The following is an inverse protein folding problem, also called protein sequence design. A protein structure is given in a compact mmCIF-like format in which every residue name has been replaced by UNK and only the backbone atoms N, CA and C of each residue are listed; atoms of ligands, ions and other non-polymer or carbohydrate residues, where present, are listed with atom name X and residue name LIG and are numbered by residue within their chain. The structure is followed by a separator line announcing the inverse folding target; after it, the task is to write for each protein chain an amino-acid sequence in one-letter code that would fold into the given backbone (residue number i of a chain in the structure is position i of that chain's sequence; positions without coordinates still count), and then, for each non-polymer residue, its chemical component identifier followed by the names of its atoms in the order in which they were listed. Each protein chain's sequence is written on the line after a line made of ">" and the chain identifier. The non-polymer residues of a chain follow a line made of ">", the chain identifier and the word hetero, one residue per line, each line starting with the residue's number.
data_IF_351783587133
#
_entry.id   IF_351783587133
#
_cell.length_a   1.000
_cell.length_b   1.000
_cell.length_c   1.000
_cell.angle_alpha   90.00
_cell.angle_beta   90.00
_cell.angle_gamma   90.00
#
_symmetry.space_group_name_H-M   'P 1'
#
loop_
_entity.id
_entity.type
_entity.pdbx_description
1 polymer ?
#
# COMPACT_ATOMS: atom_id res chain seq x y z
N UNK A 1 6.86 -13.90 -11.17
CA UNK A 1 5.54 -12.64 -11.29
C UNK A 1 6.11 -11.92 -10.22
N UNK A 2 6.61 -10.89 -11.00
CA UNK A 2 6.99 -9.69 -10.28
C UNK A 2 5.70 -8.66 -10.00
N UNK A 3 5.76 -7.49 -9.32
CA UNK A 3 5.08 -6.57 -9.15
C UNK A 3 4.99 -5.58 -10.96
N UNK A 4 6.52 -5.52 -11.25
CA UNK A 4 6.49 -5.08 -12.54
C UNK A 4 5.62 -5.52 -13.66
N UNK A 5 5.58 -7.46 -13.70
CA UNK A 5 4.72 -7.43 -14.48
C UNK A 5 3.25 -7.65 -14.18
N UNK A 6 3.03 -7.61 -13.22
CA UNK A 6 1.50 -7.33 -13.00
C UNK A 6 0.77 -6.12 -13.09
N UNK A 7 1.63 -4.80 -12.64
CA UNK A 7 0.73 -3.39 -13.23
C UNK A 7 1.17 -3.00 -14.32
N UNK A 8 1.80 -3.82 -15.37
CA UNK A 8 2.48 -3.71 -16.97
C UNK A 8 1.23 -2.53 -17.64
N UNK A 9 -0.32 -3.62 -17.21
CA UNK A 9 -1.23 -2.56 -17.64
C UNK A 9 -1.63 -1.20 -17.33
N UNK A 10 -1.68 -1.42 -16.03
CA UNK A 10 -1.71 0.10 -15.18
C UNK A 10 -0.79 1.07 -15.80
N UNK A 11 0.35 0.82 -15.76
CA UNK A 11 1.78 1.54 -16.51
C UNK A 11 1.04 2.02 -18.00
N UNK A 12 0.17 0.87 -18.84
CA UNK A 12 0.04 1.34 -20.30
C UNK A 12 -1.13 2.14 -19.96
N UNK A 13 -2.35 2.17 -19.19
CA UNK A 13 -3.14 3.21 -19.16
C UNK A 13 -2.48 4.58 -18.32
N UNK A 14 -1.87 4.45 -17.38
CA UNK A 14 -1.18 5.82 -17.00
C UNK A 14 -0.43 6.55 -18.07
N UNK A 15 0.39 5.97 -19.45
CA UNK A 15 0.88 6.79 -20.05
C UNK A 15 0.03 7.00 -20.94
N UNK A 16 -0.95 6.48 -21.41
CA UNK A 16 -2.08 6.67 -22.68
C UNK A 16 -2.97 7.94 -21.74
N UNK A 17 -3.03 8.43 -20.45
CA UNK A 17 -3.82 9.43 -19.87
C UNK A 17 -2.65 10.42 -19.68
N UNK A 18 -1.65 10.30 -19.46
CA UNK A 18 -0.57 11.31 -20.01
C UNK A 18 -0.28 11.82 -21.23
N UNK A 19 -0.14 11.24 -22.11
CA UNK A 19 -0.25 11.60 -23.68
C UNK A 19 -1.42 12.31 -23.54
N UNK A 20 -2.92 12.56 -23.48
CA UNK A 20 -4.16 13.40 -23.54
C UNK A 20 -3.84 14.83 -22.91
N UNK A 21 -3.08 14.45 -21.98
CA UNK A 21 -2.86 16.13 -21.13
C UNK A 21 -4.14 16.54 -20.68
N UNK A 22 -5.17 15.31 -20.64
CA UNK A 22 -6.27 15.92 -20.15
C UNK A 22 -6.66 16.30 -18.57
N UNK A 23 -5.73 15.39 -18.05
CA UNK A 23 -6.01 15.60 -16.26
C UNK A 23 -4.80 15.98 -15.43
N UNK A 24 -4.99 16.40 -14.13
CA UNK A 24 -3.60 17.27 -13.65
C UNK A 24 -2.92 15.57 -13.39
N UNK A 25 -1.91 15.84 -13.39
CA UNK A 25 -0.80 14.60 -12.48
C UNK A 25 -1.40 14.39 -11.15
N UNK A 26 -1.96 14.50 -10.30
CA UNK A 26 -2.18 14.38 -9.20
C UNK A 26 -3.76 13.44 -8.99
N UNK A 27 -4.34 13.37 -10.06
CA UNK A 27 -5.38 12.63 -11.00
C UNK A 27 -4.81 11.33 -11.90
N UNK A 28 -4.19 11.89 -12.35
CA UNK A 28 -3.68 10.38 -13.54
C UNK A 28 -2.76 9.64 -12.30
N UNK A 29 -1.84 10.04 -11.39
CA UNK A 29 -1.05 9.31 -10.47
C UNK A 29 -2.32 8.69 -9.49
N UNK A 30 -3.01 9.20 -8.71
CA UNK A 30 -4.00 8.74 -8.17
C UNK A 30 -4.76 7.00 -8.94
N UNK A 31 -4.90 7.42 -10.19
CA UNK A 31 -5.42 6.14 -10.50
C UNK A 31 -4.83 5.38 -11.01
N UNK A 32 -3.20 5.82 -10.95
CA UNK A 32 -2.40 4.69 -11.20
C UNK A 32 -1.91 3.67 -10.08
N UNK A 33 -2.27 4.61 -8.74
CA UNK A 33 -2.69 3.91 -7.45
C UNK A 33 -3.14 2.87 -7.14
N UNK A 34 -4.61 3.10 -7.36
CA UNK A 34 -5.97 2.54 -7.14
C UNK A 34 -6.11 1.25 -7.86
N UNK A 35 -4.89 1.60 -9.26
CA UNK A 35 -4.65 0.50 -10.02
C UNK A 35 -4.19 -0.59 -9.91
N UNK A 36 -2.83 0.11 -9.45
CA UNK A 36 -1.97 -0.83 -8.35
C UNK A 36 -2.54 -1.97 -7.50
N UNK A 37 -3.16 -1.03 -6.83
CA UNK A 37 -3.81 -1.54 -5.60
C UNK A 37 -4.97 -2.67 -5.74
N UNK A 38 -5.75 -2.65 -7.09
CA UNK A 38 -6.68 -3.76 -7.11
C UNK A 38 -6.00 -5.20 -7.83
N UNK A 39 -4.71 -4.59 -8.85
CA UNK A 39 -4.08 -5.92 -9.01
C UNK A 39 -3.18 -6.60 -7.91
N UNK A 40 -2.56 -5.92 -6.98
CA UNK A 40 -2.03 -6.16 -5.91
C UNK A 40 -3.09 -7.09 -4.76
N UNK A 41 -4.07 -6.73 -4.71
CA UNK A 41 -5.41 -7.29 -4.12
C UNK A 41 -5.84 -8.43 -4.41
N UNK A 42 -6.12 -8.37 -5.63
CA UNK A 42 -6.77 -9.54 -6.61
C UNK A 42 -5.80 -10.46 -6.76
N UNK A 43 -4.31 -10.52 -6.58
CA UNK A 43 -3.03 -11.42 -7.15
C UNK A 43 -2.61 -11.32 -6.23
N UNK A 44 -1.30 -11.25 -5.72
CA UNK A 44 -0.46 -11.44 -5.04
C UNK A 44 -0.89 -11.37 -3.18
N UNK A 45 -1.44 -10.54 -2.98
CA UNK A 45 -2.04 -10.37 -2.01
C UNK A 45 -3.28 -11.34 -1.37
N UNK A 46 -4.39 -11.53 -2.46
CA UNK A 46 -5.42 -12.38 -2.29
C UNK A 46 -4.95 -14.15 -1.72
N UNK A 47 -3.42 -14.36 -2.15
CA UNK A 47 -3.39 -15.64 -1.71
C UNK A 47 -2.17 -15.87 -0.62
N UNK A 48 -1.70 -14.80 -0.35
CA UNK A 48 -1.27 -14.60 0.93
C UNK A 48 -2.49 -14.42 2.14
N UNK A 49 -3.12 -13.86 1.90
CA UNK A 49 -4.43 -13.27 2.59
C UNK A 49 -5.20 -14.65 3.09
N UNK A 50 -5.48 -15.49 2.12
CA UNK A 50 -6.27 -17.07 2.01
C UNK A 50 -4.91 -17.81 3.47
N UNK A 51 -3.94 -17.04 3.20
CA UNK A 51 -2.99 -18.05 4.14
C UNK A 51 -3.33 -17.58 5.68
N UNK A 52 -2.86 -16.48 5.95
CA UNK A 52 -3.10 -15.69 6.83
C UNK A 52 -4.55 -16.18 7.23
N UNK A 53 -5.63 -16.01 6.63
CA UNK A 53 -7.12 -16.67 7.37
C UNK A 53 -7.14 -18.12 7.69
N UNK A 54 -6.53 -18.87 6.44
CA UNK A 54 -6.40 -20.01 7.63
C UNK A 54 -5.42 -20.31 8.82
N UNK A 55 -4.16 -19.68 8.93
CA UNK A 55 -3.71 -19.17 10.06
C UNK A 55 -4.50 -18.94 11.32
N UNK A 56 -5.58 -17.85 11.28
CA UNK A 56 -6.50 -17.19 12.01
C UNK A 56 -7.48 -17.97 12.91
N UNK A 57 -8.23 -19.24 11.39
CA UNK A 57 -8.29 -20.05 12.26
C UNK A 57 -7.64 -21.49 12.87
N UNK A 58 -6.90 -21.48 12.96
CA UNK A 58 -6.71 -23.01 13.18
C UNK A 58 -5.53 -22.59 15.05
N UNK A 59 -4.65 -21.37 14.85
CA UNK A 59 -4.33 -20.75 15.88
C UNK A 59 -3.97 -19.22 15.45
N UNK A 60 -5.09 -19.05 16.46
CA UNK A 60 -4.92 -17.06 16.17
C UNK A 60 -4.31 -16.08 17.15
N UNK A 61 -3.16 -16.94 18.09
CA UNK A 61 -2.69 -16.16 18.49
C UNK A 61 -1.13 -15.61 18.00
N UNK A 62 -1.47 -17.07 16.66
CA UNK A 62 0.16 -16.91 15.87
C UNK A 62 0.10 -15.30 15.22
N UNK A 63 -1.03 -14.72 14.84
CA UNK A 63 -1.00 -13.58 13.70
C UNK A 63 -1.04 -12.31 14.56
N UNK A 64 -0.08 -11.35 14.20
CA UNK A 64 -0.25 -9.83 15.03
C UNK A 64 -2.19 -9.33 14.75
N UNK A 65 -2.00 -8.82 15.88
CA UNK A 65 -3.22 -8.27 15.98
C UNK A 65 -3.80 -7.47 15.27
N UNK A 66 -3.14 -6.46 14.69
CA UNK A 66 -3.88 -5.64 13.42
C UNK A 66 -3.69 -6.16 11.91
N UNK A 67 -2.84 -8.08 12.12
CA UNK A 67 -3.41 -8.53 10.72
C UNK A 67 -4.96 -9.43 10.99
N UNK A 68 -5.25 -8.97 12.60
CA UNK A 68 -6.86 -9.72 12.63
C UNK A 68 -7.43 -8.74 12.22
N UNK A 69 -7.27 -7.26 12.83
CA UNK A 69 -8.04 -6.25 12.29
C UNK A 69 -8.72 -6.48 10.68
N UNK A 70 -7.72 -6.01 10.15
CA UNK A 70 -7.30 -6.15 8.59
C UNK A 70 -8.60 -7.42 8.39
N UNK A 71 -7.92 -8.49 8.64
CA UNK A 71 -8.55 -9.74 7.88
C UNK A 71 -9.84 -9.88 8.05
N UNK A 72 -10.95 -9.40 9.51
CA UNK A 72 -11.82 -9.24 10.14
C UNK A 72 -12.27 -7.61 9.41
N UNK A 73 -11.91 -6.87 8.82
CA UNK A 73 -12.76 -5.85 8.16
C UNK A 73 -12.92 -6.05 6.36
N UNK A 74 -13.56 -5.42 6.01
CA UNK A 74 -14.36 -5.54 4.50
C UNK A 74 -13.58 -4.90 3.62
N UNK A 75 -12.49 -4.97 2.76
CA UNK A 75 -12.44 -4.32 1.75
C UNK A 75 -12.20 -3.03 1.81
N UNK A 76 -11.39 -1.70 2.39
CA UNK A 76 -11.57 -0.41 2.39
C UNK A 76 -10.42 -0.27 2.09
N UNK A 77 -10.17 -0.02 0.82
CA UNK A 77 -9.44 0.77 -0.22
C UNK A 77 -9.31 2.17 0.44
N UNK A 78 -7.83 2.25 0.52
CA UNK A 78 -7.86 3.53 1.41
C UNK A 78 -6.48 4.90 0.67
N UNK A 79 -6.72 5.87 0.44
CA UNK A 79 -5.59 6.95 0.03
C UNK A 79 -4.65 7.62 1.12
N UNK A 80 -5.06 6.81 2.22
CA UNK A 80 -4.67 8.03 3.63
C UNK A 80 -2.69 7.50 3.56
N UNK A 81 -2.15 8.35 3.05
CA UNK A 81 -0.88 7.88 3.51
C UNK A 81 -0.41 7.15 4.85
N UNK A 82 -0.90 7.52 6.01
CA UNK A 82 -0.75 7.78 6.94
C UNK A 82 -1.07 6.10 7.64
N UNK A 83 -2.72 5.58 6.91
CA UNK A 83 -3.03 4.81 6.83
C UNK A 83 -1.89 3.50 6.33
N UNK A 84 -2.18 3.62 4.82
CA UNK A 84 -0.80 2.91 4.40
C UNK A 84 0.20 2.43 4.75
N UNK A 85 0.86 3.48 5.24
CA UNK A 85 2.31 3.19 5.66
C UNK A 85 2.24 2.10 7.32
N UNK A 86 1.09 2.69 7.95
CA UNK A 86 1.01 1.99 9.29
C UNK A 86 0.73 -0.02 8.98
N UNK A 87 -0.88 0.35 8.00
CA UNK A 87 -1.22 -1.10 7.35
C UNK A 87 0.12 -1.85 7.10
N UNK A 88 0.67 -1.30 6.37
CA UNK A 88 1.96 -1.59 5.74
C UNK A 88 3.11 -2.27 6.55
N UNK A 89 3.65 -1.66 7.38
CA UNK A 89 4.44 -1.60 7.97
C UNK A 89 3.99 -3.23 8.90
N UNK A 90 3.00 -2.88 9.38
CA UNK A 90 2.19 -3.95 10.38
C UNK A 90 2.18 -5.11 9.84
N UNK A 91 1.76 -5.38 8.38
CA UNK A 91 1.12 -6.84 7.83
C UNK A 91 2.80 -7.23 7.34
N UNK A 92 4.14 -6.62 6.76
CA UNK A 92 4.98 -6.56 6.51
C UNK A 92 5.91 -8.43 7.52
N UNK A 93 5.77 -8.33 9.10
CA UNK A 93 5.94 -9.09 10.22
C UNK A 93 5.74 -11.02 9.59
N UNK A 94 4.22 -10.42 9.47
CA UNK A 94 3.30 -11.73 9.26
C UNK A 94 3.12 -12.66 7.64
N UNK A 95 3.09 -11.38 6.66
CA UNK A 95 3.61 -11.70 5.59
C UNK A 95 5.32 -12.50 5.36
N UNK A 96 6.18 -12.14 5.79
CA UNK A 96 7.55 -12.94 5.69
C UNK A 96 7.87 -14.24 6.73
N UNK A 97 6.80 -13.82 7.88
CA UNK A 97 6.74 -15.51 8.46
C UNK A 97 6.10 -16.24 7.72
N UNK A 98 4.70 -16.02 7.23
CA UNK A 98 4.10 -16.89 7.02
C UNK A 98 3.70 -16.92 5.75
N UNK A 99 3.81 -16.23 4.69
CA UNK A 99 3.33 -16.31 3.33
C UNK A 99 4.46 -17.00 2.81
N UNK A 100 4.37 -16.98 1.16
CA UNK A 100 5.46 -17.28 0.07
C UNK A 100 6.52 -16.76 0.44
N UNK A 101 7.75 -17.00 0.39
CA UNK A 101 8.71 -15.71 0.56
C UNK A 101 8.89 -15.17 -0.64
N UNK A 102 8.76 -15.24 -1.81
CA UNK A 102 8.61 -14.58 -3.06
C UNK A 102 7.50 -13.29 -2.66
N UNK A 103 6.65 -13.29 -1.91
CA UNK A 103 5.61 -12.34 -1.80
C UNK A 103 6.42 -11.04 -0.79
N UNK A 104 7.00 -10.81 -0.11
CA UNK A 104 7.80 -10.27 0.99
C UNK A 104 8.60 -9.42 -0.21
N UNK A 105 9.46 -9.74 -1.14
CA UNK A 105 10.04 -8.66 -1.97
C UNK A 105 8.39 -7.75 -2.86
N UNK A 106 7.56 -8.48 -3.22
CA UNK A 106 6.26 -8.24 -3.85
C UNK A 106 5.95 -7.35 -2.80
N UNK A 107 5.61 -7.24 -1.79
CA UNK A 107 4.80 -6.74 -0.91
C UNK A 107 5.65 -5.21 -0.36
N UNK A 108 6.96 -5.68 -0.29
CA UNK A 108 7.71 -3.72 0.06
C UNK A 108 7.76 -3.09 -0.87
N UNK A 109 7.29 -3.51 -2.60
CA UNK A 109 7.36 -2.76 -3.89
C UNK A 109 6.38 -2.22 -3.82
N UNK A 110 5.44 -2.92 -3.70
CA UNK A 110 3.66 -2.43 -3.54
C UNK A 110 3.83 -1.25 -2.37
N UNK A 111 3.70 -1.84 -1.40
CA UNK A 111 4.35 -0.30 -0.29
C UNK A 111 5.06 0.46 -0.84
N UNK A 112 5.85 0.62 -1.19
CA UNK A 112 7.09 1.71 -2.03
C UNK A 112 6.45 2.26 -2.62
N UNK A 113 5.12 1.89 -3.97
CA UNK A 113 4.59 2.40 -5.19
C UNK A 113 3.51 2.74 -4.49
N UNK A 114 3.14 2.73 -3.32
CA UNK A 114 1.75 3.31 -3.36
C UNK A 114 2.33 4.94 -2.60
N UNK A 115 2.98 4.91 -1.40
CA UNK A 115 3.53 6.12 -1.17
C UNK A 115 4.04 6.49 -1.96
N UNK A 116 4.45 6.22 -3.23
CA UNK A 116 5.33 7.00 -4.69
C UNK A 116 4.45 7.53 -4.56
N UNK A 117 3.35 7.00 -5.40
CA UNK A 117 2.09 7.33 -6.41
C UNK A 117 1.26 8.48 -5.43
N UNK A 118 0.70 8.43 -4.76
CA UNK A 118 -0.12 9.24 -4.17
C UNK A 118 1.03 10.30 -3.58
N UNK A 119 2.61 10.59 -3.72
CA UNK A 119 3.00 11.72 -3.32
C UNK A 119 3.36 11.63 -1.66
N UNK A 120 3.25 10.55 -1.24
CA UNK A 120 3.36 10.25 0.77
C UNK A 120 4.89 10.46 1.14
N UNK A 121 5.89 9.96 0.13
CA UNK A 121 7.39 9.79 0.59
C UNK A 121 8.07 10.86 -0.16
N UNK A 122 7.25 11.98 -0.72
CA UNK A 122 8.23 13.13 -0.62
C UNK A 122 9.22 12.58 -2.21
N UNK A 123 9.13 11.87 -3.08
CA UNK A 123 10.06 11.64 -4.22
C UNK A 123 9.50 11.94 -5.14
N UNK A 124 8.21 12.22 -5.15
CA UNK A 124 7.08 12.42 -6.43
C UNK A 124 6.86 13.66 -5.67
N UNK A 125 6.27 14.81 -6.69
CA UNK A 125 5.64 15.99 -6.65
C UNK A 125 5.07 16.50 -8.00
N UNK A 126 3.73 15.91 -8.26
CA UNK A 126 3.10 16.50 -8.73
C UNK A 126 3.32 17.80 -9.66
N UNK A 127 3.57 17.67 -10.70
CA UNK A 127 3.32 18.83 -12.06
C UNK A 127 2.25 19.65 -11.67
N UNK A 128 2.04 20.95 -10.49
CA UNK A 128 1.28 21.96 -10.28
C UNK A 128 1.32 22.90 -11.48
N UNK A 129 -0.01 23.18 -11.98
CA UNK A 129 -0.29 24.33 -12.08
C UNK A 129 -0.68 25.15 -11.18
N UNK A 130 -0.30 25.58 -10.12
CA UNK A 130 -0.78 26.57 -9.01
C UNK A 130 -0.63 25.61 -7.20
N UNK A 131 0.04 25.51 -6.62
CA UNK A 131 0.06 25.90 -5.32
C UNK A 131 -0.95 24.47 -4.08
N UNK A 132 -1.12 23.69 -4.82
CA UNK A 132 -1.51 22.76 -4.21
C UNK A 132 -1.01 22.47 -3.08
N UNK A 133 -1.65 22.01 -1.78
CA UNK A 133 -0.85 20.86 -0.64
C UNK A 133 -0.41 19.40 -1.21
N UNK A 134 0.60 19.27 -1.20
CA UNK A 134 1.13 17.89 -1.13
C UNK A 134 0.93 16.94 0.10
N UNK A 135 0.55 15.65 -0.11
CA UNK A 135 0.24 14.63 0.56
C UNK A 135 1.01 13.86 1.45
N UNK A 136 2.44 14.92 2.33
CA UNK A 136 3.54 14.06 2.84
C UNK A 136 3.49 13.48 3.94
N UNK A 137 4.06 12.71 3.96
CA UNK A 137 4.06 12.15 5.74
C UNK A 137 5.06 12.76 6.42
N UNK A 138 4.46 13.24 7.52
CA UNK A 138 5.54 14.32 8.34
C UNK A 138 6.29 13.54 9.44
N UNK A 139 7.49 14.04 9.41
CA UNK A 139 8.58 13.10 10.19
C UNK A 139 7.90 13.07 11.59
N UNK A 140 7.19 13.76 12.16
CA UNK A 140 6.63 13.72 13.53
C UNK A 140 5.69 12.98 13.72
N UNK A 141 4.98 12.66 12.81
CA UNK A 141 3.64 11.14 12.94
C UNK A 141 4.45 10.22 13.17
N UNK A 142 6.09 9.74 12.96
CA UNK A 142 6.72 8.56 13.14
C UNK A 142 6.58 8.30 14.78
N UNK A 143 6.65 9.03 15.25
CA UNK A 143 7.32 9.46 16.78
C UNK A 143 6.22 9.33 17.93
N UNK A 144 4.93 9.59 17.76
CA UNK A 144 3.79 9.34 18.73
C UNK A 144 3.44 8.43 19.22
N UNK A 145 3.43 6.95 18.53
CA UNK A 145 3.43 5.91 19.12
C UNK A 145 4.69 5.03 20.09
N UNK A 146 5.89 5.53 20.10
CA UNK A 146 6.88 4.54 20.90
C UNK A 146 6.83 5.49 22.38
N UNK A 147 6.45 6.25 22.71
CA UNK A 147 6.54 6.50 24.18
C UNK A 147 5.16 6.96 24.82
N UNK A 148 4.62 6.12 25.31
CA UNK A 148 3.05 5.86 26.35
C UNK A 148 2.90 4.72 27.14
N UNK A 149 3.94 4.22 27.76
CA UNK A 149 4.38 3.46 28.76
C UNK A 149 5.01 3.59 30.05
N UNK A 150 4.50 4.92 30.48
CA UNK A 150 5.28 4.84 31.63
C UNK A 150 5.03 5.82 32.93
N UNK A 151 4.01 5.33 33.30
CA UNK A 151 3.50 5.99 35.21
C UNK A 151 2.21 5.32 35.49
#
# INVERSE_FOLDING_TARGET
>A
MTLTELKMYCDDRFVCLENTHCYKDSYNYHLLDECIEEVFQKGPMSLCDKKLREILKIEPSKLSACVKEHLEESDTSTDDCLIIHKTGQCYLPDVEKYCDPKFLPVYKEYLSLRLYNLACDGRLRYRVGGNEQQNVLNSTDITTNSTQSLN
#
